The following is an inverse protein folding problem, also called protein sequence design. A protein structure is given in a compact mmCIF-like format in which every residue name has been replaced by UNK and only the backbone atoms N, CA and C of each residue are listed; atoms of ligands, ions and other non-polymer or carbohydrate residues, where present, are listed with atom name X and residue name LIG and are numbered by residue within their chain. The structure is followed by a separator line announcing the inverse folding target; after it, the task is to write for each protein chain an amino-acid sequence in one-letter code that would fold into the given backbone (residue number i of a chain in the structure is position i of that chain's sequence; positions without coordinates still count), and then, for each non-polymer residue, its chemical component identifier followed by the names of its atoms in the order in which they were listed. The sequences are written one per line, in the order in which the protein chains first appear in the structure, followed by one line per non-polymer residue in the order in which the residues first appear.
data_IF_337898241813
#
_entry.id   IF_337898241813
#
_cell.length_a   1.000
_cell.length_b   1.000
_cell.length_c   1.000
_cell.angle_alpha   90.00
_cell.angle_beta   90.00
_cell.angle_gamma   90.00
#
_symmetry.space_group_name_H-M   'P 1'
#
loop_
_entity.id
_entity.type
_entity.pdbx_description
1 polymer ?
#
# COMPACT_ATOMS: atom_id res chain seq x y z
N UNK A 1 7.22 -12.31 20.72
CA UNK A 1 7.07 -11.01 20.55
C UNK A 1 8.02 -9.86 20.84
N UNK A 2 7.81 -8.99 19.84
CA UNK A 2 8.85 -7.68 20.19
C UNK A 2 7.74 -6.64 20.92
N UNK A 3 7.45 -7.14 22.35
CA UNK A 3 6.77 -6.54 23.44
C UNK A 3 7.28 -5.04 23.59
N UNK A 4 8.41 -4.48 23.24
CA UNK A 4 9.00 -3.40 23.32
C UNK A 4 8.34 -2.24 22.15
N UNK A 5 7.89 -2.70 21.33
CA UNK A 5 7.52 -1.70 19.95
C UNK A 5 5.85 -0.85 20.66
N UNK A 6 4.92 -2.64 20.42
CA UNK A 6 4.24 -2.21 21.05
C UNK A 6 3.80 -1.14 22.63
N UNK A 7 5.09 -1.06 23.46
CA UNK A 7 4.92 0.13 24.16
C UNK A 7 5.07 1.01 23.90
N UNK A 8 5.97 1.22 22.84
CA UNK A 8 6.48 2.85 22.23
C UNK A 8 5.00 3.79 22.33
N UNK A 9 5.06 5.09 22.79
CA UNK A 9 3.75 6.15 23.27
C UNK A 9 3.34 6.81 21.51
N UNK A 10 4.73 6.51 20.56
CA UNK A 10 5.09 7.06 19.11
C UNK A 10 4.19 6.14 18.46
N UNK A 11 4.06 4.68 18.81
CA UNK A 11 3.49 3.60 17.94
C UNK A 11 1.93 3.75 17.29
N UNK A 12 1.70 4.02 16.40
CA UNK A 12 0.27 3.97 15.91
C UNK A 12 0.06 2.96 14.70
N UNK A 13 -1.05 2.02 14.86
CA UNK A 13 -1.45 1.76 13.17
C UNK A 13 -1.62 2.96 12.23
N UNK A 14 -1.75 2.60 11.01
CA UNK A 14 -1.58 3.95 10.35
C UNK A 14 -1.97 2.98 8.85
N UNK A 15 -2.85 4.10 7.84
CA UNK A 15 -3.09 4.12 6.51
C UNK A 15 -2.79 4.79 5.79
N UNK A 16 -2.34 4.27 4.24
CA UNK A 16 -1.96 5.72 3.14
C UNK A 16 -2.49 5.31 2.11
N UNK A 17 -3.57 6.28 1.81
CA UNK A 17 -4.20 6.62 0.70
C UNK A 17 -3.62 7.98 -0.91
N UNK A 18 -3.95 7.83 -1.56
CA UNK A 18 -3.58 8.96 -2.77
C UNK A 18 -5.01 10.00 -2.35
N UNK A 19 -5.02 10.83 -2.29
CA UNK A 19 -5.84 12.53 -2.80
C UNK A 19 -5.75 13.14 -3.58
N UNK A 20 -6.42 13.93 -4.61
CA UNK A 20 -6.28 14.90 -5.31
C UNK A 20 -7.14 15.72 -4.50
N UNK A 21 -6.38 17.11 -4.82
CA UNK A 21 -7.08 18.51 -4.64
C UNK A 21 -7.71 19.08 -6.55
N UNK A 22 -8.90 19.57 -6.48
CA UNK A 22 -9.16 19.55 -7.69
C UNK A 22 -9.34 21.25 -7.55
N UNK A 23 -9.02 22.00 -8.60
CA UNK A 23 -9.30 23.67 -8.29
C UNK A 23 -10.43 23.63 -8.94
N UNK A 24 -11.04 25.38 -9.02
CA UNK A 24 -12.46 25.72 -9.29
C UNK A 24 -12.32 25.43 -10.80
N UNK A 25 -11.41 25.71 -11.63
CA UNK A 25 -11.53 25.41 -13.15
C UNK A 25 -11.44 24.08 -13.28
N UNK A 26 -10.75 23.07 -13.25
CA UNK A 26 -11.29 21.49 -12.75
C UNK A 26 -12.22 21.08 -12.60
N UNK A 27 -12.98 21.50 -11.40
CA UNK A 27 -14.59 21.07 -11.79
C UNK A 27 -15.57 21.77 -12.51
N UNK A 28 -15.26 22.94 -12.79
CA UNK A 28 -15.87 23.47 -13.94
C UNK A 28 -15.73 22.92 -15.47
N UNK A 29 -14.49 22.59 -15.55
CA UNK A 29 -13.94 21.69 -17.09
C UNK A 29 -14.29 19.84 -16.91
N UNK A 30 -14.56 19.51 -16.05
CA UNK A 30 -14.48 18.07 -16.51
C UNK A 30 -15.27 17.26 -14.84
N UNK A 31 -16.55 18.00 -14.56
CA UNK A 31 -17.31 17.06 -13.34
C UNK A 31 -16.97 15.58 -13.64
N UNK A 32 -17.71 15.21 -14.67
CA UNK A 32 -17.72 13.51 -14.75
C UNK A 32 -16.64 12.91 -13.82
N UNK A 33 -15.06 13.43 -14.96
CA UNK A 33 -14.07 12.54 -14.39
C UNK A 33 -13.70 12.79 -13.25
N UNK A 34 -14.01 14.14 -12.42
CA UNK A 34 -13.63 14.27 -10.91
C UNK A 34 -14.66 13.60 -9.57
N UNK A 35 -16.54 13.35 -10.70
CA UNK A 35 -17.46 12.24 -9.47
C UNK A 35 -16.64 10.99 -10.12
N UNK A 36 -16.32 10.46 -10.76
CA UNK A 36 -16.10 8.84 -11.11
C UNK A 36 -14.83 9.02 -9.66
N UNK A 37 -13.54 9.83 -10.01
CA UNK A 37 -12.67 9.45 -9.05
C UNK A 37 -12.83 9.57 -7.93
N UNK A 38 -13.92 10.85 -7.45
CA UNK A 38 -14.01 10.68 -5.99
C UNK A 38 -15.29 9.08 -5.40
N UNK A 39 -15.98 8.58 -6.31
CA UNK A 39 -16.32 7.60 -6.27
C UNK A 39 -15.96 6.06 -6.11
N UNK A 40 -14.50 6.03 -7.15
CA UNK A 40 -13.80 4.89 -6.83
C UNK A 40 -12.55 5.58 -5.39
N UNK A 41 -12.46 6.71 -4.90
CA UNK A 41 -11.78 6.95 -3.30
C UNK A 41 -12.51 6.75 -2.74
N UNK A 42 -14.02 6.97 -2.58
CA UNK A 42 -15.00 6.51 -2.08
C UNK A 42 -14.85 5.33 -1.14
N UNK A 43 -15.12 4.39 -2.41
CA UNK A 43 -14.98 2.92 -2.43
C UNK A 43 -13.47 2.18 -1.79
N UNK A 44 -12.13 3.16 -2.05
CA UNK A 44 -10.87 3.07 -1.26
C UNK A 44 -10.98 2.92 -0.05
N UNK A 45 -11.77 4.56 0.46
CA UNK A 45 -12.02 4.68 1.77
C UNK A 45 -11.95 3.46 2.83
N UNK A 46 -13.38 3.10 2.19
CA UNK A 46 -14.24 1.74 3.37
C UNK A 46 -13.10 1.24 3.45
N UNK A 47 -12.37 0.53 2.43
CA UNK A 47 -10.86 -0.61 2.62
C UNK A 47 -10.69 0.16 3.42
N UNK A 48 -9.79 1.16 3.72
CA UNK A 48 -9.07 1.62 4.52
C UNK A 48 -9.45 1.57 5.85
N UNK A 49 -10.92 2.38 6.25
CA UNK A 49 -11.24 2.04 7.04
C UNK A 49 -11.49 0.88 7.63
N UNK A 50 -11.43 -0.76 7.29
CA UNK A 50 -11.74 -2.29 7.26
C UNK A 50 -10.33 -2.12 7.65
N UNK A 51 -9.35 -2.09 7.01
CA UNK A 51 -7.75 -2.30 7.21
C UNK A 51 -7.20 -1.72 8.84
N UNK A 52 -8.04 -0.24 9.04
CA UNK A 52 -7.64 0.27 10.08
C UNK A 52 -8.33 -0.31 11.34
N UNK A 53 -9.78 -0.84 11.20
CA UNK A 53 -10.75 -1.54 12.09
C UNK A 53 -9.57 -3.26 12.62
N UNK A 54 -9.53 -3.71 11.66
CA UNK A 54 -8.70 -4.94 11.78
C UNK A 54 -7.31 -4.72 12.22
N UNK A 55 -6.74 -3.81 12.54
CA UNK A 55 -5.49 -3.89 13.14
C UNK A 55 -5.89 -3.15 14.39
N UNK A 56 -6.35 -2.53 14.70
CA UNK A 56 -7.33 -2.02 16.08
C UNK A 56 -7.74 -3.50 16.75
N UNK A 57 -8.12 -3.94 16.23
CA UNK A 57 -8.89 -5.20 16.89
C UNK A 57 -7.42 -6.49 17.00
N UNK A 58 -6.63 -6.86 15.75
CA UNK A 58 -5.56 -6.94 16.41
C UNK A 58 -4.50 -6.67 17.40
N UNK A 59 -4.44 -5.57 17.76
CA UNK A 59 -3.91 -4.83 19.28
C UNK A 59 -4.94 -4.54 20.06
N UNK A 60 -6.51 -5.16 20.31
CA UNK A 60 -6.83 -5.28 20.96
C UNK A 60 -7.19 -3.38 21.95
N UNK A 61 -6.86 -2.82 20.62
CA UNK A 61 -7.52 -1.44 20.98
C UNK A 61 -9.06 -0.89 20.84
N UNK A 62 -9.76 -1.58 21.95
CA UNK A 62 -11.36 -1.44 21.51
C UNK A 62 -12.00 0.13 21.46
N UNK A 63 -11.27 0.71 22.07
CA UNK A 63 -11.78 1.83 21.95
C UNK A 63 -11.90 2.87 20.47
N UNK A 64 -10.61 2.73 19.66
CA UNK A 64 -10.37 2.49 18.00
C UNK A 64 -11.42 1.47 17.28
N UNK A 65 -11.69 0.45 17.78
CA UNK A 65 -12.74 -0.45 16.83
C UNK A 65 -14.37 0.44 17.31
N UNK A 66 -14.62 0.63 18.36
CA UNK A 66 -15.85 0.85 18.74
C UNK A 66 -15.90 2.64 18.36
N UNK A 67 -14.88 3.71 17.85
CA UNK A 67 -14.71 4.99 16.67
C UNK A 67 -15.25 4.39 15.25
N UNK A 68 -14.16 3.40 14.92
CA UNK A 68 -14.53 3.18 13.51
C UNK A 68 -15.69 2.34 13.30
N UNK A 69 -16.14 1.69 14.10
CA UNK A 69 -17.72 1.07 13.78
C UNK A 69 -18.91 2.43 13.73
N UNK A 70 -18.29 3.58 14.48
CA UNK A 70 -19.60 4.50 14.35
C UNK A 70 -20.28 4.60 13.07
N UNK A 71 -21.29 4.87 12.97
CA UNK A 71 -22.27 5.39 11.35
C UNK A 71 -21.48 6.02 10.43
N UNK A 72 -21.37 7.40 11.40
CA UNK A 72 -20.69 8.69 10.93
C UNK A 72 -19.42 8.39 10.48
N UNK A 73 -18.32 7.20 10.92
CA UNK A 73 -17.04 7.21 11.01
C UNK A 73 -16.61 7.55 9.22
N UNK A 74 -17.56 7.16 8.37
CA UNK A 74 -16.78 7.05 6.76
C UNK A 74 -16.72 8.87 7.05
N UNK A 75 -17.61 9.62 6.74
CA UNK A 75 -18.01 11.18 6.96
C UNK A 75 -16.75 11.72 7.59
N UNK A 76 -16.37 11.09 9.06
CA UNK A 76 -15.41 11.46 9.89
C UNK A 76 -13.93 11.84 9.19
N UNK A 77 -13.84 10.55 8.15
CA UNK A 77 -12.56 10.30 7.59
C UNK A 77 -12.52 11.10 6.63
N UNK A 78 -13.73 11.12 5.86
CA UNK A 78 -13.55 12.10 4.83
C UNK A 78 -13.44 13.79 5.02
N UNK A 79 -13.96 14.34 6.19
CA UNK A 79 -13.50 15.57 7.41
C UNK A 79 -12.21 15.71 7.31
N UNK A 80 -11.80 14.59 8.07
CA UNK A 80 -9.95 14.23 8.84
C UNK A 80 -9.23 14.51 7.38
N UNK A 81 -9.76 14.23 6.41
CA UNK A 81 -8.60 14.64 4.97
C UNK A 81 -8.52 15.33 4.02
N UNK A 82 -9.61 16.13 4.01
CA UNK A 82 -10.16 17.15 3.78
C UNK A 82 -9.33 18.32 4.86
N UNK A 83 -9.68 18.47 5.94
CA UNK A 83 -8.89 19.14 6.72
C UNK A 83 -7.55 19.48 6.69
N UNK A 84 -6.57 17.81 6.76
CA UNK A 84 -5.38 17.43 6.61
C UNK A 84 -4.43 18.33 5.39
N UNK A 85 -5.59 18.05 4.13
CA UNK A 85 -5.22 18.72 2.72
C UNK A 85 -5.24 20.07 2.32
N UNK A 86 -6.74 20.67 3.09
CA UNK A 86 -6.72 22.28 3.31
C UNK A 86 -5.80 22.95 3.54
N UNK A 87 -5.50 22.66 5.29
CA UNK A 87 -4.58 23.18 5.68
C UNK A 87 -2.85 22.76 5.15
N UNK A 88 -1.69 23.86 5.28
CA UNK A 88 -0.65 23.32 4.97
C UNK A 88 -0.05 22.34 6.45
N UNK A 89 0.70 21.55 5.84
CA UNK A 89 1.00 20.45 6.91
C UNK A 89 2.10 20.82 7.88
N UNK A 90 0.71 20.89 9.04
CA UNK A 90 1.59 20.48 10.31
C UNK A 90 0.82 19.81 11.50
N UNK A 91 2.35 19.23 11.78
CA UNK A 91 1.80 17.77 12.51
C UNK A 91 1.21 18.36 14.26
N UNK A 92 -0.09 18.31 14.16
CA UNK A 92 -0.99 18.45 15.24
C UNK A 92 -0.31 17.35 16.53
N UNK A 93 -0.11 17.67 17.41
CA UNK A 93 0.07 16.21 18.49
C UNK A 93 -1.18 16.39 19.45
N UNK A 94 -1.89 15.76 19.05
CA UNK A 94 -3.10 15.08 19.94
C UNK A 94 -3.25 13.92 20.27
N UNK A 95 -3.07 13.75 22.02
CA UNK A 95 -2.87 12.66 22.70
C UNK A 95 -4.13 11.34 22.99
N UNK A 96 -5.45 11.92 22.15
CA UNK A 96 -6.72 11.60 22.63
C UNK A 96 -7.60 10.76 21.91
N UNK A 97 -6.43 9.63 21.25
CA UNK A 97 -7.02 8.53 20.65
C UNK A 97 -7.92 8.82 19.43
N UNK A 98 -7.81 9.85 18.88
CA UNK A 98 -8.62 10.71 17.94
C UNK A 98 -8.23 10.21 16.65
N UNK A 99 -9.05 9.85 15.57
CA UNK A 99 -8.41 9.76 14.14
C UNK A 99 -7.59 10.60 13.42
N UNK A 100 -6.50 11.28 12.68
CA UNK A 100 -5.55 12.19 12.50
C UNK A 100 -5.10 11.30 11.11
N UNK A 101 -5.24 12.67 10.05
CA UNK A 101 -4.53 12.42 8.79
C UNK A 101 -3.10 13.46 8.73
N UNK A 102 -2.20 13.16 8.24
CA UNK A 102 -1.21 13.93 7.59
C UNK A 102 -1.40 13.83 6.16
N UNK A 103 -0.89 15.11 5.27
CA UNK A 103 -0.51 15.61 4.05
C UNK A 103 0.87 15.44 3.80
N UNK A 104 1.44 14.82 2.59
CA UNK A 104 2.52 15.14 1.93
C UNK A 104 2.53 15.37 0.19
N UNK A 105 2.67 16.41 -0.24
CA UNK A 105 2.68 16.81 -1.80
C UNK A 105 3.44 16.03 -2.33
N UNK A 106 2.71 15.20 -3.29
CA UNK A 106 3.39 14.08 -4.26
C UNK A 106 3.71 14.93 -6.06
N UNK A 107 4.12 15.94 -5.83
CA UNK A 107 4.85 16.29 -7.04
C UNK A 107 3.80 17.32 -7.31
N UNK A 108 4.51 18.39 -8.66
CA UNK A 108 3.82 19.79 -8.77
C UNK A 108 2.37 19.07 -9.54
N UNK A 109 1.78 20.46 -9.31
CA UNK A 109 0.54 20.37 -9.90
C UNK A 109 0.65 19.93 -11.52
N UNK A 110 -0.41 18.85 -11.70
CA UNK A 110 -0.52 18.73 -12.80
C UNK A 110 -2.07 18.45 -13.97
N UNK A 111 -1.95 18.43 -15.23
CA UNK A 111 -3.38 18.63 -15.99
C UNK A 111 -4.31 17.64 -15.31
N UNK A 112 -5.56 18.08 -15.26
CA UNK A 112 -7.05 17.15 -15.25
C UNK A 112 -6.60 16.13 -16.24
N UNK A 113 -6.33 15.91 -17.94
CA UNK A 113 -6.34 14.92 -18.50
C UNK A 113 -5.42 13.83 -18.53
N UNK A 114 -4.60 13.98 -17.40
CA UNK A 114 -3.54 13.17 -16.25
C UNK A 114 -4.50 12.09 -15.26
N UNK A 115 -6.19 12.20 -15.09
CA UNK A 115 -7.02 11.81 -14.70
C UNK A 115 -7.62 10.59 -15.90
N UNK A 116 -7.54 11.01 -17.16
CA UNK A 116 -8.05 9.88 -18.04
C UNK A 116 -7.61 8.85 -18.52
N UNK A 117 -6.08 9.10 -17.95
CA UNK A 117 -5.37 7.98 -18.17
C UNK A 117 -4.97 7.11 -16.48
N UNK A 118 -5.59 7.83 -15.59
CA UNK A 118 -4.86 7.38 -14.02
C UNK A 118 -5.71 6.25 -14.28
N UNK A 119 -5.13 5.18 -14.27
CA UNK A 119 -5.37 3.72 -14.57
C UNK A 119 -4.82 3.12 -12.73
N UNK A 120 -4.24 3.91 -12.06
CA UNK A 120 -3.38 3.49 -10.94
C UNK A 120 -4.77 2.63 -9.79
N UNK A 121 -5.85 3.07 -9.75
CA UNK A 121 -6.67 2.18 -9.10
C UNK A 121 -7.52 0.78 -9.43
N UNK A 122 -7.01 0.64 -11.01
CA UNK A 122 -7.42 -0.65 -11.94
C UNK A 122 -6.35 -1.81 -11.67
N UNK A 123 -6.50 -3.12 -11.52
CA UNK A 123 -5.40 -3.92 -11.69
C UNK A 123 -5.19 -4.09 -13.01
N UNK A 124 -3.94 -4.36 -13.38
CA UNK A 124 -3.79 -4.68 -14.93
C UNK A 124 -4.80 -5.41 -15.41
N UNK A 125 -4.30 -5.72 -16.69
CA UNK A 125 -5.42 -6.81 -17.39
C UNK A 125 -4.63 -8.19 -17.26
N UNK A 126 -5.77 -8.90 -17.19
CA UNK A 126 -5.41 -10.59 -16.92
C UNK A 126 -4.54 -11.09 -18.56
N UNK A 127 -3.34 -11.34 -18.48
CA UNK A 127 -2.35 -11.97 -19.36
C UNK A 127 -1.05 -12.16 -18.71
N UNK A 128 -0.34 -12.99 -19.63
CA UNK A 128 1.34 -12.96 -19.17
C UNK A 128 1.89 -11.69 -18.95
N UNK A 129 3.36 -11.54 -17.85
CA UNK A 129 3.76 -10.67 -17.92
C UNK A 129 4.26 -9.97 -19.23
N UNK A 130 4.08 -8.35 -19.13
CA UNK A 130 4.57 -7.60 -20.22
C UNK A 130 5.62 -7.74 -20.46
N UNK A 131 5.99 -8.00 -21.77
CA UNK A 131 7.19 -7.59 -22.10
C UNK A 131 7.98 -5.77 -21.52
N UNK A 132 8.66 -6.12 -20.59
CA UNK A 132 9.18 -4.39 -20.72
C UNK A 132 10.20 -3.93 -21.73
N UNK A 133 9.81 -2.46 -22.91
CA UNK A 133 10.44 -2.40 -23.47
C UNK A 133 11.69 -1.98 -22.96
N UNK A 134 12.50 -1.53 -23.84
CA UNK A 134 14.39 -1.30 -23.06
C UNK A 134 14.14 0.55 -22.51
N UNK A 135 13.22 1.22 -22.88
CA UNK A 135 12.94 2.40 -21.96
C UNK A 135 11.61 2.44 -21.15
N UNK A 136 11.17 1.06 -20.83
CA UNK A 136 9.93 0.62 -20.09
C UNK A 136 10.46 1.41 -18.43
N UNK A 137 10.18 1.78 -17.55
CA UNK A 137 10.15 2.45 -16.37
C UNK A 137 9.63 1.33 -15.48
N UNK A 138 10.74 0.03 -14.60
CA UNK A 138 10.16 -0.85 -14.12
C UNK A 138 10.42 -0.72 -12.43
N UNK A 139 10.25 -0.97 -11.48
CA UNK A 139 11.32 -0.93 -10.19
C UNK A 139 12.17 -2.36 -9.90
N UNK A 140 13.62 -2.24 -10.11
CA UNK A 140 14.47 -3.19 -10.15
C UNK A 140 14.33 -3.69 -8.42
N UNK A 141 13.96 -5.16 -7.89
CA UNK A 141 13.58 -5.83 -7.02
C UNK A 141 14.54 -6.20 -6.91
N UNK A 142 15.55 -6.58 -5.31
CA UNK A 142 16.22 -7.50 -4.76
C UNK A 142 15.73 -8.51 -3.85
N UNK A 143 16.32 -9.19 -3.19
CA UNK A 143 15.77 -10.89 -2.38
C UNK A 143 16.72 -9.83 -1.00
N UNK A 144 15.56 -9.83 -0.19
CA UNK A 144 16.76 -9.86 1.23
C UNK A 144 17.53 -10.93 1.21
N UNK A 145 18.34 -10.41 2.22
CA UNK A 145 19.58 -11.74 2.60
C UNK A 145 18.58 -12.22 4.13
N UNK A 146 18.09 -11.46 4.63
CA UNK A 146 17.84 -12.25 6.13
C UNK A 146 16.31 -12.41 6.24
N UNK A 147 15.82 -13.31 6.55
CA UNK A 147 14.14 -13.91 7.19
C UNK A 147 13.61 -12.43 7.37
N UNK A 148 12.64 -12.32 7.21
CA UNK A 148 11.67 -11.63 8.54
C UNK A 148 10.73 -12.66 9.02
N UNK A 149 10.64 -12.29 10.53
CA UNK A 149 9.81 -12.96 11.02
C UNK A 149 8.32 -12.22 11.15
N UNK A 150 7.15 -13.27 10.86
CA UNK A 150 5.89 -12.79 10.83
C UNK A 150 5.53 -12.13 11.92
N UNK A 151 4.60 -11.08 12.30
CA UNK A 151 4.04 -10.66 13.09
C UNK A 151 3.43 -9.28 13.07
N UNK A 152 2.24 -9.05 14.10
CA UNK A 152 0.85 -8.08 13.46
C UNK A 152 1.39 -6.40 12.69
N UNK A 153 2.39 -6.27 12.93
CA UNK A 153 3.38 -5.08 12.34
C UNK A 153 3.93 -5.25 11.12
N UNK A 154 3.79 -6.52 10.61
CA UNK A 154 4.10 -6.68 9.22
C UNK A 154 2.58 -7.30 8.55
N UNK A 155 2.03 -7.87 9.20
CA UNK A 155 0.37 -8.10 8.35
C UNK A 155 -0.43 -6.88 8.94
N UNK A 156 -0.07 -5.82 9.68
CA UNK A 156 -0.44 -4.51 9.74
C UNK A 156 -0.04 -3.02 9.24
N UNK A 157 -0.51 -2.04 8.90
CA UNK A 157 0.64 -1.03 8.85
C UNK A 157 0.88 -0.13 10.13
N UNK A 158 2.05 -0.18 10.29
CA UNK A 158 1.95 0.80 11.69
C UNK A 158 3.58 1.89 11.12
N UNK A 159 3.47 2.44 12.25
CA UNK A 159 4.81 3.31 12.36
C UNK A 159 5.79 2.42 12.63
N UNK A 160 5.61 1.28 13.40
CA UNK A 160 6.95 0.41 13.63
C UNK A 160 7.67 -0.42 12.04
N UNK A 161 8.63 0.09 11.74
CA UNK A 161 9.14 -0.49 10.25
C UNK A 161 10.67 -1.15 10.61
N UNK A 162 10.67 -1.29 11.70
CA UNK A 162 12.64 -1.44 11.64
C UNK A 162 12.58 -2.96 11.15
N UNK A 163 11.91 -4.21 10.65
CA UNK A 163 12.14 -5.29 10.27
C UNK A 163 12.47 -4.93 8.59
N UNK A 164 11.04 -3.70 8.25
CA UNK A 164 11.42 -3.41 6.57
C UNK A 164 12.64 -2.12 6.31
N UNK A 165 12.62 -1.47 7.25
CA UNK A 165 13.92 -0.22 7.22
C UNK A 165 15.04 -1.14 7.15
N UNK A 166 15.47 -2.02 8.13
CA UNK A 166 16.38 -3.38 8.11
C UNK A 166 16.91 -3.62 6.66
N UNK A 167 15.67 -4.26 5.95
CA UNK A 167 16.09 -5.28 4.85
C UNK A 167 16.09 -4.00 3.41
N UNK A 168 15.33 -2.69 3.55
CA UNK A 168 15.90 -1.79 2.66
C UNK A 168 17.53 -1.25 3.05
N UNK A 169 18.41 -0.98 4.03
CA UNK A 169 19.49 -0.86 4.28
C UNK A 169 20.10 -2.05 3.75
N UNK A 170 19.97 -3.23 4.19
CA UNK A 170 20.83 -4.55 3.54
C UNK A 170 20.56 -4.57 2.12
N UNK A 171 19.65 -4.28 1.32
CA UNK A 171 19.82 -4.13 -0.15
C UNK A 171 20.43 -2.55 -0.48
N UNK A 172 20.80 -1.61 0.34
CA UNK A 172 21.17 -0.42 0.12
C UNK A 172 20.10 0.08 -0.57
N UNK A 173 18.96 0.56 -0.78
CA UNK A 173 17.99 1.23 -1.12
C UNK A 173 17.23 2.52 0.01
N UNK A 174 17.95 2.97 0.74
CA UNK A 174 17.36 3.91 1.91
C UNK A 174 17.27 5.24 1.20
N UNK A 175 18.21 5.25 0.11
CA UNK A 175 18.39 7.00 -0.63
C UNK A 175 17.22 6.76 -1.72
N UNK A 176 17.04 5.29 -2.44
CA UNK A 176 16.67 5.61 -3.72
C UNK A 176 14.99 6.16 -3.99
N UNK A 177 15.10 7.14 -4.88
CA UNK A 177 13.25 7.37 -5.14
C UNK A 177 12.03 5.99 -4.46
N UNK A 178 11.44 6.24 -4.24
CA UNK A 178 10.21 5.25 -4.14
C UNK A 178 9.82 5.18 -5.43
N UNK A 179 9.71 3.48 -5.66
CA UNK A 179 9.23 3.15 -6.74
C UNK A 179 10.48 2.69 -7.92
N UNK A 180 11.42 3.15 -7.71
CA UNK A 180 12.52 2.72 -8.40
C UNK A 180 13.06 1.52 -7.74
N UNK A 181 13.43 1.23 -6.53
CA UNK A 181 13.69 -0.43 -5.81
C UNK A 181 12.90 -0.17 -4.91
N UNK A 182 13.11 -1.76 -4.82
CA UNK A 182 12.72 -2.51 -3.93
C UNK A 182 13.28 -3.52 -3.48
N UNK A 183 13.02 -4.28 -2.26
CA UNK A 183 13.44 -6.09 -1.36
C UNK A 183 12.06 -6.25 -1.38
N UNK A 184 12.55 -7.43 -1.57
CA UNK A 184 11.78 -8.77 -1.38
C UNK A 184 11.43 -9.70 -0.15
N UNK A 185 11.03 -9.47 0.34
CA UNK A 185 10.97 -9.91 2.11
C UNK A 185 10.60 -11.67 1.96
N UNK A 186 10.76 -12.34 2.69
CA UNK A 186 10.46 -13.32 2.79
C UNK A 186 10.59 -14.26 4.54
N UNK A 187 9.45 -14.80 4.81
CA UNK A 187 9.47 -15.66 6.65
C UNK A 187 10.58 -16.71 6.03
N UNK A 188 10.69 -17.12 7.42
CA UNK A 188 11.35 -18.18 8.27
C UNK A 188 11.33 -20.07 7.24
N UNK A 189 10.26 -19.78 6.73
CA UNK A 189 9.68 -20.85 5.80
C UNK A 189 9.94 -20.89 4.50
N UNK A 190 10.78 -19.96 4.34
CA UNK A 190 11.12 -19.65 2.79
C UNK A 190 10.06 -19.60 1.87
N UNK A 191 9.46 -18.57 2.67
CA UNK A 191 8.36 -18.02 1.42
C UNK A 191 8.25 -16.61 1.74
N UNK A 192 8.05 -15.83 -0.15
CA UNK A 192 7.94 -14.52 0.01
C UNK A 192 6.76 -14.27 0.63
N UNK A 193 6.93 -12.84 1.22
CA UNK A 193 5.85 -12.40 2.23
C UNK A 193 5.69 -11.11 1.33
N UNK A 194 5.89 -10.44 1.08
CA UNK A 194 5.52 -8.78 0.07
C UNK A 194 7.14 -8.06 -0.22
N UNK A 195 6.79 -7.17 -0.84
CA UNK A 195 7.89 -5.95 -1.01
C UNK A 195 8.04 -5.21 0.12
N UNK A 196 9.31 -4.15 0.37
CA UNK A 196 9.23 -2.97 1.25
C UNK A 196 8.40 -2.24 1.55
N UNK A 197 7.42 -1.63 0.39
CA UNK A 197 6.42 -0.96 0.37
C UNK A 197 5.47 -1.07 -0.73
N UNK A 198 4.75 -2.76 -1.09
CA UNK A 198 4.01 -2.60 -1.85
C UNK A 198 4.02 -4.27 -1.80
N UNK A 199 2.96 -4.75 -2.09
CA UNK A 199 2.49 -6.40 -2.36
C UNK A 199 3.18 -6.70 -3.84
N UNK A 200 3.03 -7.67 -3.87
CA UNK A 200 4.03 -8.52 -5.24
C UNK A 200 3.19 -9.39 -5.72
N UNK A 201 3.01 -9.34 -6.95
CA UNK A 201 2.65 -10.35 -7.54
C UNK A 201 2.76 -11.09 -8.53
N UNK A 202 3.07 -12.18 -8.73
CA UNK A 202 3.89 -13.17 -9.77
C UNK A 202 3.21 -13.47 -10.61
N UNK A 203 3.56 -14.00 -11.85
CA UNK A 203 2.87 -14.86 -12.70
C UNK A 203 3.22 -16.54 -12.65
N UNK A 204 2.17 -17.38 -12.44
CA UNK A 204 2.65 -18.79 -12.37
C UNK A 204 0.93 -19.67 -13.37
N UNK A 205 1.82 -20.55 -13.32
CA UNK A 205 0.98 -21.54 -14.16
C UNK A 205 -0.35 -20.66 -15.08
N UNK A 206 -0.48 -19.55 -16.02
CA UNK A 206 -0.97 -18.67 -16.32
C UNK A 206 -1.90 -17.93 -15.78
N UNK A 207 -1.53 -17.81 -14.87
CA UNK A 207 -2.28 -16.88 -13.46
C UNK A 207 -1.55 -15.99 -12.68
N UNK A 208 -2.16 -14.89 -12.37
CA UNK A 208 -1.35 -14.27 -11.24
C UNK A 208 -1.62 -14.54 -10.02
N UNK A 209 -0.34 -14.73 -9.09
CA UNK A 209 -0.82 -15.05 -7.73
C UNK A 209 -0.73 -14.19 -7.05
N UNK A 210 -0.93 -14.06 -5.64
CA UNK A 210 -0.13 -12.73 -4.88
C UNK A 210 0.31 -13.96 -3.22
N UNK A 211 1.31 -13.68 -2.91
CA UNK A 211 1.68 -14.32 -1.55
C UNK A 211 0.62 -14.38 -0.35
N UNK A 212 -0.25 -15.06 0.24
CA UNK A 212 -1.34 -15.19 0.94
C UNK A 212 -0.82 -14.29 2.58
N UNK A 213 -1.77 -13.83 3.03
CA UNK A 213 -1.71 -13.23 4.47
C UNK A 213 -0.79 -14.40 5.47
N UNK A 214 -0.82 -15.76 5.42
CA UNK A 214 -0.65 -16.64 6.12
C UNK A 214 0.75 -16.63 6.10
N UNK A 215 1.68 -16.22 5.12
CA UNK A 215 3.11 -15.99 4.71
C UNK A 215 3.26 -15.02 5.77
N UNK A 216 2.89 -14.10 6.09
CA UNK A 216 3.19 -12.81 6.91
C UNK A 216 3.29 -11.74 6.40
N UNK A 217 3.17 -10.94 4.99
CA UNK A 217 3.20 -10.23 4.18
C UNK A 217 1.79 -9.36 4.69
N UNK A 218 1.83 -7.49 5.01
CA UNK A 218 0.51 -7.24 4.58
C UNK A 218 -0.89 -7.14 3.84
N UNK A 219 -2.06 -7.00 4.70
CA UNK A 219 -3.35 -7.36 4.22
C UNK A 219 -3.55 -5.92 3.35
N UNK A 220 -3.01 -5.52 2.32
CA UNK A 220 -3.00 -4.28 1.70
C UNK A 220 -4.45 -3.94 0.71
N UNK A 221 -4.64 -2.82 0.99
CA UNK A 221 -6.29 -2.24 0.15
C UNK A 221 -5.88 -2.65 -1.64
N UNK A 222 -4.81 -2.94 -1.81
CA UNK A 222 -4.26 -2.85 -3.36
C UNK A 222 -4.56 -4.54 -3.53
N UNK A 223 -3.71 -5.02 -2.71
CA UNK A 223 -4.13 -6.91 -2.74
C UNK A 223 -5.32 -7.27 -2.72
N UNK A 224 -6.12 -6.77 -1.57
CA UNK A 224 -7.81 -7.30 -1.45
C UNK A 224 -8.60 -6.56 -2.82
N UNK A 225 -8.41 -5.66 -3.53
CA UNK A 225 -9.04 -4.78 -4.63
C UNK A 225 -8.49 -6.29 -5.77
N UNK A 226 -7.42 -6.71 -5.67
CA UNK A 226 -6.99 -7.61 -7.01
C UNK A 226 -7.41 -8.74 -6.46
N UNK A 227 -7.57 -9.43 -5.10
CA UNK A 227 -8.44 -10.56 -5.40
C UNK A 227 -9.41 -10.58 -5.70
N UNK A 228 -10.18 -9.18 -5.28
CA UNK A 228 -11.81 -9.08 -5.36
C UNK A 228 -12.22 -9.26 -7.07
N UNK A 229 -11.06 -8.13 -7.61
CA UNK A 229 -11.67 -7.95 -8.93
C UNK A 229 -11.06 -9.43 -10.08
N UNK A 230 -11.02 -10.11 -9.41
CA UNK A 230 -10.74 -11.79 -9.79
C UNK A 230 -9.36 -11.37 -10.85
N UNK A 231 -8.20 -10.13 -10.65
CA UNK A 231 -7.06 -10.33 -10.82
C UNK A 231 -6.26 -11.39 -10.57
N UNK A 232 -6.38 -11.71 -9.35
CA UNK A 232 -5.06 -12.49 -8.84
C UNK A 232 -6.30 -13.58 -7.71
N UNK A 233 -4.88 -14.61 -7.76
CA UNK A 233 -5.14 -15.62 -6.49
C UNK A 233 -4.64 -15.58 -5.49
N UNK A 234 -4.72 -16.34 -3.85
CA UNK A 234 -3.82 -16.27 -3.28
C UNK A 234 -3.52 -17.52 -3.47
N UNK A 235 -1.54 -17.70 -3.35
CA UNK A 235 -0.96 -18.68 -3.10
C UNK A 235 0.96 -18.81 -2.36
N UNK A 236 1.12 -19.79 -1.73
CA UNK A 236 2.37 -19.32 -1.00
C UNK A 236 3.41 -19.42 -2.07
N UNK A 237 4.74 -18.71 -2.58
CA UNK A 237 5.92 -18.81 -3.33
C UNK A 237 6.85 -18.87 -2.30
N UNK A 238 7.45 -20.31 -2.77
CA UNK A 238 8.84 -20.60 -2.35
C UNK A 238 9.81 -19.50 -2.53
N UNK A 239 10.51 -18.93 -2.00
CA UNK A 239 11.51 -18.26 -2.18
C UNK A 239 12.47 -19.03 -3.48
N UNK A 240 12.81 -20.35 -3.59
CA UNK A 240 13.64 -21.10 -4.88
C UNK A 240 12.94 -20.97 -6.10
N UNK A 241 11.36 -20.39 -6.23
CA UNK A 241 10.33 -20.59 -7.07
C UNK A 241 10.38 -18.57 -7.89
N UNK A 242 11.34 -18.04 -7.17
CA UNK A 242 11.76 -16.81 -7.76
C UNK A 242 12.85 -16.77 -8.68
N UNK A 243 12.71 -15.85 -9.85
CA UNK A 243 13.75 -16.18 -10.71
C UNK A 243 14.11 -15.02 -11.34
N UNK A 244 15.37 -15.14 -11.35
CA UNK A 244 16.37 -13.47 -12.00
C UNK A 244 15.53 -13.38 -13.54
N UNK A 245 15.60 -11.61 -13.51
CA UNK A 245 15.10 -11.29 -14.62
C UNK A 245 13.47 -11.25 -14.53
N UNK A 246 12.56 -11.89 -14.05
CA UNK A 246 10.95 -12.26 -14.05
C UNK A 246 10.28 -10.75 -13.84
N UNK A 247 9.67 -11.05 -14.40
CA UNK A 247 8.37 -9.52 -14.25
C UNK A 247 7.37 -10.03 -13.52
N UNK A 248 7.43 -8.87 -12.99
CA UNK A 248 6.14 -9.04 -11.20
C UNK A 248 5.35 -7.94 -11.39
N UNK A 249 4.16 -7.99 -11.20
CA UNK A 249 3.47 -6.91 -10.63
C UNK A 249 3.64 -5.87 -9.39
N UNK A 250 4.22 -4.69 -8.55
CA UNK A 250 3.72 -4.17 -7.78
C UNK A 250 2.71 -3.28 -7.04
N UNK A 251 2.52 -3.38 -6.47
CA UNK A 251 1.01 -2.71 -6.18
C UNK A 251 1.22 -1.92 -4.20
N UNK A 252 0.37 -0.49 -4.14
CA UNK A 252 0.37 -0.14 -3.20
C UNK A 252 -0.74 0.90 -3.16
N UNK A 253 -1.56 1.74 -2.49
CA UNK A 253 -2.73 2.74 -2.19
C UNK A 253 -2.27 4.00 -2.91
N UNK A 254 -0.69 4.18 -2.80
CA UNK A 254 -0.06 5.67 -3.58
C UNK A 254 0.39 5.95 -5.11
N UNK A 255 0.59 4.40 -5.38
CA UNK A 255 1.36 4.49 -6.85
C UNK A 255 0.15 3.59 -7.78
N UNK A 256 -0.63 2.74 -6.83
CA UNK A 256 -1.47 1.79 -7.57
C UNK A 256 -1.19 0.76 -8.04
N UNK A 257 -0.67 -0.20 -9.03
CA UNK A 257 -0.32 -1.05 -10.28
C UNK A 257 1.04 -0.79 -10.77
N UNK A 258 1.84 -0.97 -10.44
CA UNK A 258 3.25 -0.42 -11.76
C UNK A 258 4.13 -2.18 -11.38
N UNK A 259 4.96 -1.96 -12.87
CA UNK A 259 5.94 -2.90 -13.09
C UNK A 259 7.23 -3.08 -11.99
N UNK A 260 7.62 -4.37 -11.80
CA UNK A 260 8.97 -4.94 -11.08
C UNK A 260 9.68 -5.80 -12.06
N UNK A 261 10.87 -5.55 -11.92
CA UNK A 261 11.78 -6.67 -12.09
C UNK A 261 12.88 -7.36 -11.47
N UNK A 262 12.51 -8.63 -11.09
CA UNK A 262 13.77 -9.10 -10.03
C UNK A 262 14.79 -9.36 -10.70
N UNK A 263 15.79 -8.93 -9.68
CA UNK A 263 17.23 -8.80 -9.91
C UNK A 263 17.91 -9.50 -8.70
N UNK A 264 18.38 -10.98 -8.53
CA UNK A 264 19.32 -11.52 -7.83
C UNK A 264 20.89 -11.03 -7.76
#
# INVERSE_FOLDING_TARGET
MDASAEQDPTFRIITTLKNILFNTEDIQQSRPLISQWHEISKTLLVRHQRRLRAAAQAYNWTNVCEQLDKPDCMQTLENVIEDATSRHPQPENDRDGSIQAESVPMGEAKSLRTLETDSSHQPPSNGPPPSLSANGRCSIICLDTVSTVPALHTLHKTTYRAPYDAARERAGITKCPPGEREVLLFNPEWEVMEASLCAVYFYRHGKWVVPPSESGGMVSATKLWAIDSGFCTERPIKLDEVEDGENVWLSNALRGFFLGKISI
#
